data_IF_383756641004
#
_entry.id   IF_383756641004
#
_cell.length_a   1.000
_cell.length_b   1.000
_cell.length_c   1.000
_cell.angle_alpha   90.00
_cell.angle_beta   90.00
_cell.angle_gamma   90.00
#
_symmetry.space_group_name_H-M   'P 1'
#
loop_
_entity.id
_entity.type
_entity.pdbx_description
1 polymer ?
#
# COMPACT_ATOMS: atom_id res chain seq x y z
N UNK A 1 23.76 -21.55 22.87
CA UNK A 1 22.74 -20.36 23.47
C UNK A 1 22.85 -19.53 22.07
N UNK A 2 23.06 -20.30 20.74
CA UNK A 2 22.89 -19.61 19.35
C UNK A 2 21.74 -19.87 18.56
N UNK A 3 21.03 -20.61 18.85
CA UNK A 3 19.89 -21.34 18.70
C UNK A 3 18.75 -20.96 18.72
N UNK A 4 18.24 -19.87 19.60
CA UNK A 4 17.21 -19.37 19.86
C UNK A 4 16.80 -17.75 19.27
N UNK A 5 17.17 -17.50 18.22
CA UNK A 5 16.70 -16.65 17.09
C UNK A 5 15.44 -16.66 16.25
N UNK A 6 15.49 -15.61 16.11
CA UNK A 6 14.40 -15.49 14.33
C UNK A 6 14.94 -16.26 13.68
N UNK A 7 14.46 -16.94 12.55
CA UNK A 7 14.69 -17.34 11.10
C UNK A 7 15.17 -16.03 10.31
N UNK A 8 16.15 -16.60 9.58
CA UNK A 8 16.66 -16.33 8.35
C UNK A 8 15.50 -16.09 7.46
N UNK A 9 15.60 -15.21 6.15
CA UNK A 9 14.25 -14.98 5.05
C UNK A 9 14.72 -16.26 4.49
N UNK A 10 15.72 -17.04 4.07
CA UNK A 10 16.06 -18.31 3.65
C UNK A 10 15.26 -19.67 4.19
N UNK A 11 15.72 -19.40 5.30
CA UNK A 11 15.16 -20.48 5.85
C UNK A 11 14.17 -20.47 6.53
N UNK A 12 13.31 -19.10 6.30
CA UNK A 12 11.52 -18.80 6.87
C UNK A 12 10.83 -19.83 5.15
N UNK A 13 11.64 -18.98 4.02
CA UNK A 13 11.31 -19.55 2.83
C UNK A 13 10.96 -21.23 2.45
N UNK A 14 12.16 -21.54 2.62
CA UNK A 14 12.74 -22.90 2.96
C UNK A 14 11.53 -23.96 3.50
N UNK A 15 10.80 -23.57 4.38
CA UNK A 15 9.51 -24.13 5.00
C UNK A 15 8.40 -23.79 4.94
N UNK A 16 8.44 -22.80 3.87
CA UNK A 16 6.33 -22.70 3.36
C UNK A 16 6.41 -23.12 1.63
N UNK A 17 5.61 -24.30 2.29
CA UNK A 17 4.78 -24.97 0.96
C UNK A 17 4.32 -23.70 -0.34
N UNK A 18 3.06 -23.43 0.53
CA UNK A 18 2.15 -22.67 -0.04
C UNK A 18 2.40 -21.07 0.75
N UNK A 19 1.66 -19.99 -0.22
CA UNK A 19 1.98 -18.90 0.63
C UNK A 19 0.74 -17.91 -0.08
N UNK A 20 0.18 -16.75 0.04
CA UNK A 20 -0.52 -16.00 -0.45
C UNK A 20 -0.04 -14.48 0.21
N UNK A 21 0.40 -13.85 -0.78
CA UNK A 21 0.53 -12.47 -0.14
C UNK A 21 -0.29 -11.35 -0.51
N UNK A 22 -0.87 -10.96 0.36
CA UNK A 22 -2.07 -9.87 0.15
C UNK A 22 -1.23 -8.44 0.60
N UNK A 23 -1.31 -7.77 -0.43
CA UNK A 23 -1.27 -6.01 -0.29
C UNK A 23 -1.96 -5.30 -1.45
N UNK A 24 -1.94 -3.72 -1.16
CA UNK A 24 -2.52 -2.97 -2.31
C UNK A 24 -1.26 -2.66 -3.36
N UNK A 25 0.03 -2.51 -2.89
CA UNK A 25 1.20 -2.50 -3.24
C UNK A 25 2.14 -3.60 -3.24
N UNK A 26 2.14 -4.97 -3.94
CA UNK A 26 2.80 -5.81 -4.05
C UNK A 26 4.40 -5.09 -4.28
N UNK A 27 5.40 -6.04 -3.40
CA UNK A 27 6.75 -5.76 -3.16
C UNK A 27 7.46 -6.65 -4.41
N UNK A 28 8.60 -6.34 -4.90
CA UNK A 28 9.51 -7.27 -5.82
C UNK A 28 9.38 -8.63 -5.63
N UNK A 29 9.88 -8.96 -4.36
CA UNK A 29 9.74 -9.97 -3.95
C UNK A 29 8.55 -11.05 -4.05
N UNK A 30 7.42 -10.15 -3.94
CA UNK A 30 6.08 -10.74 -3.84
C UNK A 30 5.46 -11.24 -5.45
N UNK A 31 5.70 -10.62 -6.34
CA UNK A 31 5.69 -10.30 -8.04
C UNK A 31 6.28 -11.48 -8.10
N UNK A 32 7.82 -11.43 -8.05
CA UNK A 32 8.71 -12.39 -8.68
C UNK A 32 8.43 -13.81 -8.02
N UNK A 33 7.87 -13.86 -6.66
CA UNK A 33 7.72 -15.52 -6.39
C UNK A 33 6.24 -15.92 -6.77
N UNK A 34 5.64 -15.00 -6.86
CA UNK A 34 3.97 -15.72 -7.39
C UNK A 34 3.87 -16.07 -8.56
N UNK A 35 3.32 -17.66 -8.68
CA UNK A 35 2.86 -17.98 -9.94
C UNK A 35 2.06 -17.73 -10.69
N UNK A 36 0.90 -16.47 -9.92
CA UNK A 36 -0.32 -15.51 -10.08
C UNK A 36 -0.52 -14.72 -9.11
N UNK A 37 -0.74 -13.29 -9.96
CA UNK A 37 -0.95 -12.40 -9.35
C UNK A 37 -2.82 -12.43 -9.36
N UNK A 38 -3.04 -12.03 -8.03
CA UNK A 38 -4.80 -12.01 -7.99
C UNK A 38 -5.42 -10.47 -7.68
N UNK A 39 -6.01 -9.98 -8.39
CA UNK A 39 -6.66 -8.24 -8.46
C UNK A 39 -7.95 -8.38 -7.67
N UNK A 40 -8.04 -7.78 -6.85
CA UNK A 40 -9.36 -7.08 -6.54
C UNK A 40 -9.11 -5.36 -6.21
N UNK A 41 -9.99 -4.71 -7.50
CA UNK A 41 -9.99 -3.25 -7.86
C UNK A 41 -11.18 -2.97 -7.32
N UNK A 42 -12.32 -3.86 -7.16
CA UNK A 42 -13.90 -2.87 -7.49
C UNK A 42 -14.33 -3.22 -5.77
N UNK A 43 -14.67 -2.22 -5.01
CA UNK A 43 -14.69 -2.00 -4.07
C UNK A 43 -16.43 -2.26 -3.56
N UNK A 44 -16.70 -2.93 -2.39
CA UNK A 44 -18.29 -3.65 -2.56
C UNK A 44 -19.37 -2.24 -2.21
N UNK A 45 -18.76 -1.10 -1.46
CA UNK A 45 -19.51 -0.16 -1.33
C UNK A 45 -19.94 0.87 -2.81
N UNK A 46 -18.88 0.34 -3.41
CA UNK A 46 -18.88 1.44 -4.74
C UNK A 46 -18.08 2.45 -5.13
N UNK A 47 -17.31 2.62 -4.29
CA UNK A 47 -16.29 4.02 -4.10
C UNK A 47 -15.65 3.83 -4.81
N UNK A 48 -15.06 5.28 -5.37
CA UNK A 48 -14.12 5.57 -6.26
C UNK A 48 -12.86 5.60 -6.13
N UNK A 49 -11.82 5.52 -6.94
CA UNK A 49 -10.17 6.33 -6.60
C UNK A 49 -10.62 7.46 -6.71
N UNK A 50 -10.10 8.67 -5.86
CA UNK A 50 -10.02 9.79 -5.79
C UNK A 50 -9.36 10.43 -6.96
N UNK A 51 -9.89 11.70 -7.89
CA UNK A 51 -9.33 12.12 -8.50
C UNK A 51 -7.49 12.92 -7.87
N UNK A 52 -6.63 13.05 -8.96
CA UNK A 52 -5.97 13.50 -8.57
C UNK A 52 -5.26 14.89 -9.48
N UNK A 53 -4.50 15.60 -8.22
CA UNK A 53 -4.29 16.66 -8.98
C UNK A 53 -2.80 17.47 -8.61
N UNK A 54 -1.93 17.53 -9.34
CA UNK A 54 -0.54 18.16 -9.35
C UNK A 54 -0.45 19.66 -9.09
N UNK A 55 0.41 20.09 -7.75
CA UNK A 55 -0.36 21.55 -7.94
C UNK A 55 1.65 21.89 -8.05
N UNK A 56 1.81 23.45 -8.15
CA UNK A 56 3.19 23.87 -7.61
C UNK A 56 3.74 24.19 -6.59
N UNK A 57 4.81 23.94 -6.55
CA UNK A 57 5.45 24.28 -4.78
C UNK A 57 5.31 26.08 -4.24
N UNK A 58 5.32 26.45 -5.32
CA UNK A 58 5.30 28.43 -4.84
C UNK A 58 3.45 27.90 -4.02
N UNK A 59 3.92 28.68 -3.26
CA UNK A 59 2.62 29.07 -2.05
C UNK A 59 2.22 27.86 -1.73
N UNK A 60 2.68 26.73 -1.79
CA UNK A 60 2.01 25.31 -1.44
C UNK A 60 1.32 25.02 0.11
N UNK A 61 1.50 26.22 0.73
CA UNK A 61 1.00 25.63 2.21
C UNK A 61 0.08 26.44 2.28
N UNK A 62 -0.19 27.89 2.09
CA UNK A 62 -1.08 28.65 1.61
C UNK A 62 -2.34 27.93 1.22
N UNK A 63 -2.32 27.44 -0.53
CA UNK A 63 -2.56 26.68 -0.75
C UNK A 63 -3.67 25.09 -0.16
N UNK A 64 -2.95 24.77 0.27
CA UNK A 64 -3.47 23.56 1.40
C UNK A 64 -4.17 23.98 2.59
N UNK A 65 -4.01 25.05 3.47
CA UNK A 65 -4.42 25.83 4.48
C UNK A 65 -6.17 26.42 3.78
N UNK A 66 -5.76 26.53 2.44
CA UNK A 66 -7.48 26.78 1.73
C UNK A 66 -8.32 25.97 1.40
N UNK A 67 -7.80 24.94 1.20
CA UNK A 67 -8.36 23.49 0.94
C UNK A 67 -8.83 23.21 2.29
N UNK A 68 -8.30 22.74 3.18
CA UNK A 68 -8.26 22.38 4.18
C UNK A 68 -9.82 22.61 5.60
N UNK A 69 -9.51 24.63 5.14
CA UNK A 69 -10.41 25.24 5.46
C UNK A 69 -12.05 25.46 5.16
N UNK A 70 -12.15 25.36 3.29
CA UNK A 70 -12.85 24.91 2.37
C UNK A 70 -13.59 23.01 3.06
N UNK A 71 -13.05 22.44 3.15
CA UNK A 71 -13.48 21.16 3.66
C UNK A 71 -13.83 21.21 4.97
N UNK A 72 -13.80 21.53 6.03
CA UNK A 72 -13.65 22.22 7.20
C UNK A 72 -15.64 22.90 7.34
N UNK A 73 -15.70 23.81 6.96
CA UNK A 73 -16.99 24.75 6.55
C UNK A 73 -17.81 24.17 5.79
N UNK A 74 -17.71 22.81 5.50
CA UNK A 74 -18.48 22.28 4.61
C UNK A 74 -19.16 21.06 5.51
N UNK A 75 -18.82 20.94 6.74
CA UNK A 75 -19.68 19.96 7.98
C UNK A 75 -20.07 21.06 8.85
#
# INVERSE_FOLDING_TARGET
ALDNRPLKFNEFDDKIDQVVFVSATPGDYEIDKSARVVEQIIRPTGLMDPEIEVRPTLNQIDDLMREIREVVDRV
#
